data_IF_530260073813
#
_entry.id   IF_530260073813
#
_cell.length_a   1.000
_cell.length_b   1.000
_cell.length_c   1.000
_cell.angle_alpha   90.00
_cell.angle_beta   90.00
_cell.angle_gamma   90.00
#
_symmetry.space_group_name_H-M   'P 1'
#
loop_
_entity.id
_entity.type
_entity.pdbx_description
1 polymer ?
#
# COMPACT_ATOMS: atom_id res chain seq x y z
N UNK A 1 0.38 12.48 -3.11
CA UNK A 1 0.86 11.13 -3.18
C UNK A 1 0.59 10.64 -4.45
N UNK A 2 -0.11 10.78 -5.09
CA UNK A 2 -0.67 10.03 -6.27
C UNK A 2 0.37 10.42 -7.69
N UNK A 3 0.26 11.35 -7.51
CA UNK A 3 1.36 12.69 -8.20
C UNK A 3 3.04 11.89 -8.86
N UNK A 4 3.22 12.14 -7.21
CA UNK A 4 4.62 11.61 -7.03
C UNK A 4 5.03 10.42 -7.27
N UNK A 5 3.81 9.58 -6.99
CA UNK A 5 4.15 7.57 -7.53
C UNK A 5 4.51 7.47 -8.92
N UNK A 6 3.03 8.56 -9.18
CA UNK A 6 3.16 8.31 -11.16
C UNK A 6 4.61 8.89 -11.74
N UNK A 7 5.03 9.53 -11.29
CA UNK A 7 6.38 10.44 -11.64
C UNK A 7 7.59 9.04 -11.62
N UNK A 8 7.47 8.36 -10.41
CA UNK A 8 8.26 7.16 -10.64
C UNK A 8 7.85 6.00 -10.93
N UNK A 9 6.56 5.97 -11.13
CA UNK A 9 5.67 4.65 -12.38
C UNK A 9 4.37 5.11 -12.76
N UNK A 10 4.81 5.78 -14.05
CA UNK A 10 3.83 6.17 -14.68
C UNK A 10 2.75 5.21 -15.37
N UNK A 11 1.46 5.40 -15.03
CA UNK A 11 0.71 4.08 -15.36
C UNK A 11 0.37 4.34 -16.74
N UNK A 12 0.15 3.14 -17.90
CA UNK A 12 -0.48 3.00 -19.09
C UNK A 12 -2.03 2.81 -18.99
N UNK A 13 -2.72 2.82 -20.14
CA UNK A 13 -3.85 2.29 -20.12
C UNK A 13 -4.02 0.38 -19.68
N UNK A 14 -4.99 0.58 -18.82
CA UNK A 14 -5.09 -0.76 -18.40
C UNK A 14 -4.02 -1.75 -17.46
N UNK A 15 -3.03 -0.84 -17.19
CA UNK A 15 -1.90 -1.57 -16.25
C UNK A 15 -3.06 -1.10 -14.64
N UNK A 16 -2.51 -2.14 -13.89
CA UNK A 16 -3.33 -2.49 -12.45
C UNK A 16 -2.72 -1.10 -11.45
N UNK A 17 -3.46 -0.66 -10.59
CA UNK A 17 -3.22 -0.39 -9.34
C UNK A 17 -4.00 -0.56 -8.10
N UNK A 18 -3.00 -0.98 -7.00
CA UNK A 18 -3.91 -1.65 -6.04
C UNK A 18 -3.97 -0.91 -4.52
N UNK A 19 -4.43 -0.57 -3.73
CA UNK A 19 -4.78 0.41 -2.34
C UNK A 19 -4.79 -1.11 -1.35
N UNK A 20 -3.83 -0.55 -0.95
CA UNK A 20 -4.25 -1.84 0.72
C UNK A 20 -4.42 -1.23 1.92
N UNK A 21 -5.44 -1.39 2.58
CA UNK A 21 -5.89 -0.45 3.86
C UNK A 21 -6.81 0.39 3.00
N UNK A 22 -7.23 -0.02 1.93
CA UNK A 22 -7.49 1.29 0.93
C UNK A 22 -9.06 2.22 1.82
N UNK A 23 -9.74 1.93 2.68
CA UNK A 23 -10.57 2.54 3.71
C UNK A 23 -12.15 2.89 2.72
N UNK A 24 -12.26 4.28 2.96
CA UNK A 24 -13.42 4.64 1.62
C UNK A 24 -12.71 4.89 0.55
N UNK A 25 -11.98 4.17 -0.42
CA UNK A 25 -11.14 4.58 -1.32
C UNK A 25 -10.18 5.77 -1.60
N UNK A 26 -10.52 6.72 -0.98
CA UNK A 26 -10.05 8.15 -1.76
C UNK A 26 -8.87 8.03 -2.18
N UNK A 27 -7.99 7.47 -1.90
CA UNK A 27 -6.67 7.55 -2.30
C UNK A 27 -6.39 7.04 -4.05
N UNK A 28 -6.94 5.66 -3.95
CA UNK A 28 -7.19 5.00 -5.45
C UNK A 28 -7.84 5.32 -6.81
N UNK A 29 -9.14 6.22 -5.95
CA UNK A 29 -9.75 7.16 -6.95
C UNK A 29 -8.92 8.54 -7.41
N UNK A 30 -7.94 8.85 -7.13
CA UNK A 30 -6.58 9.84 -7.54
C UNK A 30 -6.18 9.22 -8.62
N UNK A 31 -6.16 8.00 -8.85
CA UNK A 31 -5.56 7.43 -10.00
C UNK A 31 -5.91 7.35 -11.29
N UNK A 32 -5.25 7.71 -12.44
CA UNK A 32 -5.79 7.73 -13.51
C UNK A 32 -7.00 6.76 -13.88
N UNK A 33 -8.12 6.85 -14.20
CA UNK A 33 -9.36 6.11 -14.99
C UNK A 33 -9.21 4.68 -16.09
N UNK A 34 -8.02 5.65 -16.60
CA UNK A 34 -7.54 4.49 -17.88
C UNK A 34 -7.19 3.02 -17.23
N UNK A 35 -6.44 3.25 -16.00
CA UNK A 35 -5.84 2.29 -15.50
C UNK A 35 -7.19 1.48 -14.22
N UNK A 36 -6.83 -0.26 -14.43
CA UNK A 36 -7.50 -0.75 -13.81
C UNK A 36 -7.21 -0.64 -11.85
N UNK A 37 -8.65 0.46 -11.57
CA UNK A 37 -8.12 0.00 -9.66
C UNK A 37 -8.77 -0.38 -8.96
N UNK A 38 -8.15 -0.91 -8.08
CA UNK A 38 -8.47 -1.73 -6.92
C UNK A 38 -8.14 -1.48 -5.55
N UNK A 39 -9.04 -1.37 -5.11
CA UNK A 39 -9.41 -1.72 -3.45
C UNK A 39 -8.99 -2.43 -2.39
N UNK A 40 -8.03 -3.04 -1.65
CA UNK A 40 -8.29 -4.21 -0.40
C UNK A 40 -8.35 -3.35 0.55
N UNK A 41 -9.62 -4.04 1.32
CA UNK A 41 -9.98 -3.43 2.40
C UNK A 41 -11.09 -4.54 3.65
N UNK A 42 -10.02 -4.99 4.37
CA UNK A 42 -11.21 -6.10 5.50
C UNK A 42 -12.47 -5.51 6.28
N UNK A 43 -12.60 -3.95 6.63
CA UNK A 43 -13.12 -3.60 6.97
C UNK A 43 -14.70 -3.68 6.59
N UNK A 44 -15.54 -4.13 7.36
CA UNK A 44 -16.89 -4.47 7.05
C UNK A 44 -18.25 -3.82 6.82
N UNK A 45 -17.66 -2.44 7.81
CA UNK A 45 -18.57 -1.23 8.00
C UNK A 45 -18.20 0.35 7.36
N UNK A 46 -17.41 -0.20 6.30
CA UNK A 46 -17.40 0.95 5.44
C UNK A 46 -18.39 1.40 4.15
N UNK A 47 -18.49 2.75 4.29
CA UNK A 47 -20.05 2.93 3.70
C UNK A 47 -18.81 3.16 1.97
N UNK A 48 -19.32 2.49 0.93
CA UNK A 48 -18.94 2.18 -0.20
C UNK A 48 -19.81 3.05 -1.56
N UNK A 49 -20.87 3.31 -1.15
CA UNK A 49 -22.27 4.12 -2.32
C UNK A 49 -21.65 5.34 -2.49
N UNK A 50 -20.56 6.29 -2.49
CA UNK A 50 -20.29 7.38 -3.09
C UNK A 50 -18.42 7.05 -3.55
N UNK A 51 -18.05 5.63 -4.16
CA UNK A 51 -17.24 4.94 -4.82
C UNK A 51 -17.09 5.06 -5.80
N UNK A 52 -16.61 5.97 -6.75
CA UNK A 52 -16.30 5.49 -8.09
C UNK A 52 -17.08 4.20 -8.56
N UNK A 53 -17.95 3.76 -9.73
CA UNK A 53 -18.03 2.05 -9.52
C UNK A 53 -17.07 1.55 -10.41
N UNK A 54 -16.63 2.13 -11.13
CA UNK A 54 -15.04 1.51 -11.71
C UNK A 54 -13.87 1.26 -11.01
N UNK A 55 -13.60 1.43 -9.41
CA UNK A 55 -13.25 0.60 -8.71
C UNK A 55 -13.86 -0.91 -8.42
N UNK A 56 -12.79 -1.46 -8.35
CA UNK A 56 -13.18 -3.24 -7.91
C UNK A 56 -12.51 -3.00 -6.32
N UNK A 57 -13.62 -3.27 -5.57
CA UNK A 57 -13.39 -3.35 -4.12
C UNK A 57 -13.36 -5.14 -3.96
N UNK A 58 -12.06 -5.12 -3.28
CA UNK A 58 -11.87 -6.41 -2.04
C UNK A 58 -12.11 -6.64 -1.08
N UNK A 59 -13.41 -6.59 -0.79
CA UNK A 59 -13.82 -6.82 1.02
C UNK A 59 -12.80 -7.94 1.78
N UNK A 60 -11.48 -7.90 1.98
CA UNK A 60 -11.07 -9.41 2.34
C UNK A 60 -9.51 -8.97 3.02
N UNK A 61 -8.89 -9.38 3.56
CA UNK A 61 -7.40 -9.21 3.95
C UNK A 61 -6.16 -9.07 3.03
N UNK A 62 -5.66 -8.69 3.06
CA UNK A 62 -4.49 -8.88 2.19
C UNK A 62 -2.66 -9.72 2.31
N UNK A 63 -2.43 -10.50 1.67
CA UNK A 63 -3.30 -11.17 0.42
C UNK A 63 -4.35 -12.17 0.60
N UNK A 64 -5.46 -12.64 -0.28
CA UNK A 64 -6.41 -13.18 -0.13
C UNK A 64 -6.67 -13.60 -1.39
N UNK A 65 -7.06 -14.78 -1.68
CA UNK A 65 -8.13 -15.69 -2.92
C UNK A 65 -8.67 -14.55 -3.64
N UNK A 66 -9.48 -13.73 -2.81
CA UNK A 66 -10.47 -12.87 -3.76
C UNK A 66 -9.48 -11.68 -4.47
N UNK A 67 -8.21 -11.28 -3.42
CA UNK A 67 -7.66 -10.64 -4.04
C UNK A 67 -6.62 -10.98 -5.56
N UNK A 68 -6.12 -12.25 -4.82
CA UNK A 68 -5.62 -12.89 -6.68
C UNK A 68 -6.15 -13.38 -7.52
N UNK A 69 -7.32 -13.48 -7.28
CA UNK A 69 -8.61 -13.51 -8.40
C UNK A 69 -8.78 -12.63 -8.76
N UNK A 70 -8.88 -11.29 -8.69
CA UNK A 70 -9.30 -10.11 -9.03
C UNK A 70 -8.26 -9.69 -10.14
N UNK A 71 -7.02 -9.72 -10.11
CA UNK A 71 -5.65 -9.56 -10.41
C UNK A 71 -6.61 -10.39 -12.04
N UNK A 72 -6.71 -11.37 -12.53
CA UNK A 72 -6.78 -12.15 -13.69
C UNK A 72 -5.82 -12.71 -14.51
N UNK A 73 -4.71 -12.73 -13.10
CA UNK A 73 -3.01 -13.76 -13.82
C UNK A 73 -2.14 -12.00 -14.35
N UNK A 74 -2.73 -10.73 -13.81
CA UNK A 74 -1.88 -9.85 -14.27
C UNK A 74 -1.24 -9.68 -13.26
N UNK A 75 -0.21 -8.31 -13.21
CA UNK A 75 0.81 -8.02 -12.12
C UNK A 75 0.48 -6.13 -11.73
N UNK A 76 0.50 -6.29 -10.71
CA UNK A 76 0.20 -4.58 -10.02
C UNK A 76 1.21 -4.26 -10.43
N UNK A 77 1.29 -3.19 -11.51
CA UNK A 77 2.04 -1.92 -11.57
C UNK A 77 2.60 -0.62 -10.51
N UNK A 78 1.44 -0.50 -9.20
CA UNK A 78 1.54 0.81 -8.54
C UNK A 78 0.46 -0.13 -7.28
N UNK A 79 1.38 -0.53 -6.29
CA UNK A 79 0.48 -0.89 -5.13
C UNK A 79 0.96 0.52 -4.32
N UNK A 80 -0.02 1.11 -3.57
CA UNK A 80 -0.21 1.54 -2.04
C UNK A 80 -0.68 1.27 -0.94
N UNK A 81 0.07 1.50 0.37
CA UNK A 81 0.22 1.57 1.85
C UNK A 81 0.03 2.54 2.30
N UNK A 82 -1.24 3.10 3.11
CA UNK A 82 -1.11 4.28 3.92
C UNK A 82 -1.63 3.98 5.49
N UNK A 83 -0.54 4.35 6.41
CA UNK A 83 -0.94 4.59 7.44
C UNK A 83 -1.60 2.92 8.11
N UNK A 84 -0.56 2.00 7.37
CA UNK A 84 -1.89 0.23 7.68
C UNK A 84 -0.12 -0.72 8.08
N UNK A 85 1.24 -0.38 7.68
CA UNK A 85 2.02 -1.19 7.35
C UNK A 85 2.48 -1.58 8.81
N UNK A 86 2.22 -0.55 9.64
CA UNK A 86 2.83 -0.82 11.21
C UNK A 86 1.72 -1.89 12.01
N UNK A 87 0.52 -2.01 11.46
CA UNK A 87 -0.37 -3.13 12.44
C UNK A 87 -0.29 -4.26 11.75
N UNK A 88 0.27 -4.72 11.36
CA UNK A 88 0.81 -6.40 10.55
C UNK A 88 1.19 -7.20 11.29
N UNK A 89 0.93 -8.25 11.81
CA UNK A 89 1.34 -9.07 12.35
C UNK A 89 2.75 -9.88 11.91
N UNK A 90 2.63 -10.23 11.02
CA UNK A 90 3.66 -10.92 9.52
C UNK A 90 4.10 -9.94 8.32
N UNK A 91 4.58 -9.32 8.72
CA UNK A 91 5.19 -8.32 7.40
C UNK A 91 6.22 -8.96 7.04
N UNK A 92 6.92 -9.68 6.95
CA UNK A 92 7.65 -10.68 5.98
C UNK A 92 6.84 -11.12 4.69
N UNK A 93 5.80 -11.85 5.25
CA UNK A 93 4.43 -12.84 4.54
C UNK A 93 3.82 -11.54 3.58
N UNK A 94 3.58 -10.26 3.82
CA UNK A 94 2.76 -9.50 3.20
C UNK A 94 4.10 -8.57 2.33
N UNK A 95 4.97 -8.11 2.90
CA UNK A 95 5.90 -7.72 1.91
C UNK A 95 6.63 -9.17 0.33
N UNK A 96 6.44 -10.28 0.98
CA UNK A 96 6.89 -11.05 -0.27
C UNK A 96 5.50 -11.34 -1.18
N UNK A 97 4.23 -11.61 -0.34
CA UNK A 97 2.47 -11.47 -1.67
C UNK A 97 2.97 -10.07 -2.80
N UNK A 98 3.24 -9.02 -1.68
CA UNK A 98 3.93 -7.43 -2.82
C UNK A 98 4.91 -8.35 -3.75
N UNK A 99 5.95 -8.42 -3.85
CA UNK A 99 6.80 -9.09 -4.28
C UNK A 99 6.63 -9.90 -5.50
N UNK A 100 5.44 -10.93 -4.76
CA UNK A 100 4.88 -12.01 -6.16
C UNK A 100 4.36 -11.47 -6.57
N UNK A 101 3.39 -10.39 -6.87
CA UNK A 101 2.29 -9.86 -7.29
C UNK A 101 2.67 -8.20 -7.99
N UNK A 102 4.02 -8.04 -7.73
CA UNK A 102 4.34 -6.50 -8.76
C UNK A 102 5.04 -6.72 -10.06
N UNK A 103 4.30 -6.02 -10.70
CA UNK A 103 5.08 -5.98 -12.24
C UNK A 103 6.92 -5.75 -12.02
N UNK A 104 7.37 -6.17 -12.97
CA UNK A 104 8.96 -6.15 -13.21
C UNK A 104 9.28 -4.54 -13.07
N UNK A 105 8.95 -3.25 -13.49
CA UNK A 105 8.58 -2.01 -13.15
C UNK A 105 7.50 -1.59 -12.40
N UNK A 106 7.11 -2.00 -11.41
CA UNK A 106 6.54 -1.71 -10.61
C UNK A 106 6.92 -1.40 -9.41
N UNK A 107 5.67 -0.41 -8.74
CA UNK A 107 6.62 0.37 -7.10
C UNK A 107 5.22 -0.23 -6.42
N UNK A 108 5.67 -0.53 -5.00
CA UNK A 108 5.46 0.10 -4.06
C UNK A 108 5.38 1.22 -3.30
N UNK A 109 4.55 2.04 -3.15
CA UNK A 109 4.39 3.02 -2.03
C UNK A 109 3.71 3.08 -0.84
N UNK A 110 4.53 3.59 0.25
CA UNK A 110 4.35 2.76 1.72
C UNK A 110 4.47 4.46 2.25
N UNK A 111 3.07 4.75 3.20
CA UNK A 111 3.42 5.86 3.94
C UNK A 111 3.08 5.54 5.65
N UNK A 112 3.66 5.97 6.21
CA UNK A 112 4.24 5.23 7.11
C UNK A 112 4.56 6.45 8.66
N UNK A 113 4.39 6.44 9.83
CA UNK A 113 5.35 6.94 11.19
C UNK A 113 6.80 6.40 11.11
N UNK A 114 7.35 7.56 11.42
CA UNK A 114 8.94 7.32 11.26
C UNK A 114 9.43 7.51 12.41
N UNK A 115 10.03 6.01 13.34
CA UNK A 115 10.28 5.95 14.71
C UNK A 115 11.18 6.43 15.34
N UNK A 116 12.44 7.08 14.51
CA UNK A 116 12.79 8.25 15.06
C UNK A 116 12.33 9.53 15.14
N UNK A 117 11.54 10.13 14.30
CA UNK A 117 10.75 11.21 14.54
C UNK A 117 10.06 10.93 15.70
N UNK A 118 9.21 9.84 15.80
CA UNK A 118 8.11 9.58 17.00
C UNK A 118 9.05 10.38 18.36
N UNK A 119 10.25 9.72 18.51
CA UNK A 119 10.81 10.12 19.93
C UNK A 119 11.53 11.36 19.97
N UNK A 120 11.76 12.04 18.62
CA UNK A 120 12.67 12.99 18.42
C UNK A 120 11.38 14.56 18.62
N UNK A 121 10.15 14.02 18.34
CA UNK A 121 9.37 14.61 18.94
C UNK A 121 8.29 14.82 19.87
N UNK A 122 8.62 13.52 20.82
CA UNK A 122 7.74 13.22 21.64
C UNK A 122 6.12 12.71 21.03
N UNK A 123 5.85 12.16 20.05
CA UNK A 123 4.45 11.78 19.29
C UNK A 123 4.38 10.66 20.26
N UNK A 124 4.02 10.68 21.72
CA UNK A 124 3.59 9.53 22.48
C UNK A 124 2.17 8.96 21.65
N UNK A 125 1.71 9.77 21.57
CA UNK A 125 -0.16 9.19 20.82
C UNK A 125 0.31 8.45 19.38
N UNK A 126 1.48 8.14 19.04
CA UNK A 126 1.98 7.27 17.99
C UNK A 126 1.54 5.84 18.53
N UNK A 127 2.11 6.15 19.57
CA UNK A 127 1.95 4.43 20.74
C UNK A 127 1.12 4.09 21.31
N UNK A 128 0.15 3.45 20.34
CA UNK A 128 -1.25 2.23 20.49
C UNK A 128 -1.12 1.09 20.34
N UNK A 129 -1.95 0.14 20.77
CA UNK A 129 -2.41 -1.32 20.86
C UNK A 129 -2.31 -1.43 19.17
N UNK A 130 -2.76 -0.87 18.31
CA UNK A 130 -3.04 -1.40 16.84
C UNK A 130 -1.36 -1.21 16.30
N UNK A 131 -0.96 -0.09 16.74
CA UNK A 131 0.85 0.04 16.31
C UNK A 131 1.77 -1.28 16.44
N UNK A 132 1.78 -2.33 15.84
CA UNK A 132 2.65 -3.65 16.66
C UNK A 132 4.14 -2.98 16.17
N UNK A 133 4.91 -2.50 14.73
CA UNK A 133 5.24 -2.25 14.75
C UNK A 133 6.09 -1.09 14.36
N UNK A 134 7.21 -0.49 14.95
CA UNK A 134 8.02 0.59 14.85
C UNK A 134 9.22 0.85 14.09
N UNK A 135 8.74 1.60 12.58
CA UNK A 135 10.05 1.33 11.63
C UNK A 135 11.12 2.60 11.25
N UNK A 136 11.96 2.35 11.47
CA UNK A 136 13.08 3.33 10.83
C UNK A 136 13.51 3.17 9.60
N UNK A 137 13.53 4.06 8.81
CA UNK A 137 14.61 3.65 7.09
C UNK A 137 15.00 2.58 7.23
N UNK A 138 16.40 2.29 7.89
CA UNK A 138 17.00 1.24 7.93
C UNK A 138 16.54 0.08 7.77
N UNK A 139 15.37 -0.23 8.68
CA UNK A 139 15.01 -1.59 9.27
C UNK A 139 13.92 -2.06 8.55
N UNK A 140 13.11 -0.39 7.73
CA UNK A 140 12.00 -1.19 6.55
C UNK A 140 12.75 -1.77 5.31
N UNK A 141 14.04 -0.95 4.99
CA UNK A 141 14.92 -0.94 3.91
C UNK A 141 15.16 -2.79 4.01
N UNK A 142 15.76 -2.66 5.19
CA UNK A 142 16.67 -4.35 5.34
C UNK A 142 15.23 -5.02 5.02
N UNK A 143 13.98 -4.91 5.68
CA UNK A 143 12.82 -6.17 5.24
C UNK A 143 12.58 -6.18 4.00
N UNK A 144 12.66 -4.79 3.18
CA UNK A 144 12.08 -4.92 2.15
C UNK A 144 13.64 -5.51 0.93
N UNK A 145 14.58 -5.31 1.27
CA UNK A 145 15.97 -6.21 0.65
C UNK A 145 16.06 -7.63 0.92
N UNK A 146 15.20 -8.20 2.42
CA UNK A 146 15.45 -9.66 2.24
C UNK A 146 13.88 -10.28 1.39
N UNK A 147 13.18 -10.01 0.78
CA UNK A 147 12.23 -10.29 -0.07
C UNK A 147 12.59 -9.39 -1.40
N UNK A 148 14.16 -9.27 -1.95
CA UNK A 148 14.17 -8.63 -3.10
C UNK A 148 13.46 -7.49 -3.80
N UNK A 149 13.00 -6.64 -2.79
CA UNK A 149 12.51 -5.16 -3.33
C UNK A 149 13.88 -4.46 -2.59
N UNK A 150 14.12 -3.06 -3.83
CA UNK A 150 14.81 -1.90 -3.16
C UNK A 150 14.18 -1.47 -2.81
N UNK A 151 14.15 -0.49 -1.48
CA UNK A 151 14.19 1.11 -1.95
C UNK A 151 14.88 2.06 -2.02
N UNK A 152 14.34 3.23 -3.11
CA UNK A 152 15.01 3.50 -4.18
C UNK A 152 14.64 5.18 -3.60
N UNK A 153 13.62 5.21 -3.32
CA UNK A 153 12.95 6.66 -2.97
C UNK A 153 12.58 7.01 -1.41
N UNK A 154 13.06 7.83 -0.51
CA UNK A 154 12.15 7.97 0.77
C UNK A 154 12.40 9.80 1.06
N UNK A 155 10.86 10.17 1.64
CA UNK A 155 10.79 11.49 1.70
C UNK A 155 9.89 11.70 3.12
N UNK A 156 10.47 12.81 4.16
CA UNK A 156 9.68 13.14 4.67
C UNK A 156 7.75 14.23 4.73
N UNK A 157 7.22 13.99 4.41
CA UNK A 157 5.96 14.36 4.69
C UNK A 157 6.02 15.80 5.60
N UNK A 158 6.05 16.58 5.31
CA UNK A 158 6.47 18.14 6.47
C UNK A 158 4.92 18.66 6.04
#
# INVERSE_FOLDING_TARGET
MVEKIQIHAPLNDNDIVVDIGANDCTMVQYFPKTAKRIGVEPASNIDWSHVDSSIEIVNDFFPSINFIASLNGNKVKNFTSCAMFYDLDDPHSFVKAIKENLHSEGVWSIQLSHALLMIKNMNFYDICHEHLEYYTLKTLRYLMELQGLHLYHAELNM
#
